data_IF_085856347202
#
_entry.id   IF_085856347202
#
_cell.length_a   1.000
_cell.length_b   1.000
_cell.length_c   1.000
_cell.angle_alpha   90.00
_cell.angle_beta   90.00
_cell.angle_gamma   90.00
#
_symmetry.space_group_name_H-M   'P 1'
#
loop_
_entity.id
_entity.type
_entity.pdbx_description
1 polymer ?
#
# COMPACT_ATOMS: atom_id res chain seq x y z
N UNK A 1 -30.55 -18.17 -24.23
CA UNK A 1 -29.64 -17.02 -23.21
C UNK A 1 -29.02 -18.10 -22.51
N UNK A 2 -27.91 -17.30 -21.85
CA UNK A 2 -26.60 -18.25 -21.41
C UNK A 2 -26.46 -19.46 -20.68
N UNK A 3 -26.22 -20.58 -21.31
CA UNK A 3 -25.59 -22.01 -20.86
C UNK A 3 -24.30 -22.05 -21.45
N UNK A 4 -23.16 -22.06 -20.39
CA UNK A 4 -21.49 -22.17 -19.97
C UNK A 4 -20.53 -20.95 -19.88
N UNK A 5 -20.67 -21.11 -18.68
CA UNK A 5 -19.31 -20.39 -18.01
C UNK A 5 -18.90 -20.84 -16.64
N UNK A 6 -19.65 -21.70 -16.31
CA UNK A 6 -19.23 -21.83 -14.80
C UNK A 6 -18.01 -22.81 -14.69
N UNK A 7 -18.46 -24.02 -15.50
CA UNK A 7 -17.60 -24.82 -15.47
C UNK A 7 -15.59 -24.53 -15.61
N UNK A 8 -15.70 -23.18 -15.85
CA UNK A 8 -14.10 -23.22 -16.28
C UNK A 8 -13.24 -22.44 -15.22
N UNK A 9 -14.03 -21.72 -14.05
CA UNK A 9 -13.88 -21.24 -13.04
C UNK A 9 -13.50 -22.24 -11.88
N UNK A 10 -14.24 -23.23 -11.65
CA UNK A 10 -14.04 -24.28 -10.86
C UNK A 10 -13.00 -24.90 -11.01
N UNK A 11 -12.26 -25.28 -12.21
CA UNK A 11 -11.43 -26.22 -12.77
C UNK A 11 -9.94 -25.93 -12.48
N UNK A 12 -9.86 -23.61 -12.50
CA UNK A 12 -9.03 -22.85 -12.49
C UNK A 12 -8.73 -23.06 -11.10
N UNK A 13 -9.98 -22.62 -9.77
CA UNK A 13 -9.81 -22.60 -8.55
C UNK A 13 -9.04 -23.95 -7.75
N UNK A 14 -9.69 -25.15 -8.70
CA UNK A 14 -9.55 -26.52 -8.10
C UNK A 14 -7.47 -26.58 -8.64
N UNK A 15 -7.26 -26.03 -9.96
CA UNK A 15 -5.61 -26.43 -10.17
C UNK A 15 -5.11 -25.34 -9.38
N UNK A 16 -5.81 -23.81 -8.60
CA UNK A 16 -4.59 -23.64 -7.56
C UNK A 16 -4.85 -24.09 -6.38
N UNK A 17 -5.72 -24.91 -6.10
CA UNK A 17 -5.75 -25.34 -4.62
C UNK A 17 -4.74 -27.26 -5.06
N UNK A 18 -4.87 -27.52 -6.17
CA UNK A 18 -3.81 -28.60 -6.15
C UNK A 18 -2.39 -27.93 -5.95
N UNK A 19 -2.24 -27.38 -6.77
CA UNK A 19 -0.81 -26.62 -6.62
C UNK A 19 -0.40 -26.07 -5.59
N UNK A 20 -1.20 -25.76 -4.74
CA UNK A 20 -0.56 -25.49 -3.19
C UNK A 20 -0.76 -26.18 -2.10
N UNK A 21 -1.53 -27.78 -2.41
CA UNK A 21 -1.29 -28.67 -2.15
C UNK A 21 0.03 -29.97 -2.56
N UNK A 22 0.67 -29.64 -3.74
CA UNK A 22 1.42 -30.11 -4.36
C UNK A 22 2.48 -28.83 -3.57
N UNK A 23 2.54 -28.34 -3.43
CA UNK A 23 3.90 -27.53 -2.92
C UNK A 23 4.35 -27.70 -1.59
N UNK A 24 3.42 -27.52 -0.86
CA UNK A 24 3.44 -28.39 0.18
C UNK A 24 3.78 -29.71 0.78
N UNK A 25 3.44 -30.72 -0.27
CA UNK A 25 3.72 -32.06 -0.17
C UNK A 25 5.27 -31.92 -0.55
N UNK A 26 5.97 -31.06 -1.50
CA UNK A 26 7.09 -31.11 -1.76
C UNK A 26 8.21 -30.45 -0.75
N UNK A 27 7.66 -29.36 0.28
CA UNK A 27 8.20 -29.41 1.09
C UNK A 27 8.27 -29.82 2.47
N UNK A 28 7.30 -31.03 2.56
CA UNK A 28 6.92 -32.29 3.46
C UNK A 28 8.37 -33.00 2.84
N UNK A 29 8.71 -33.28 1.75
CA UNK A 29 9.50 -34.16 0.99
C UNK A 29 10.91 -33.95 1.14
N UNK A 30 10.80 -32.66 0.96
CA UNK A 30 12.44 -32.11 1.57
C UNK A 30 12.67 -32.21 3.13
N UNK A 31 11.83 -31.79 3.67
CA UNK A 31 11.99 -31.69 4.96
C UNK A 31 12.42 -33.81 5.45
N UNK A 32 11.90 -34.31 4.92
CA UNK A 32 11.74 -35.65 5.20
C UNK A 32 13.17 -35.94 4.63
N UNK A 33 13.71 -35.89 3.54
CA UNK A 33 15.02 -36.06 3.00
C UNK A 33 16.09 -34.98 3.75
N UNK A 34 15.88 -34.21 4.35
CA UNK A 34 16.82 -33.65 5.51
C UNK A 34 17.27 -34.70 6.62
N UNK A 35 15.74 -34.99 7.35
CA UNK A 35 15.85 -36.43 7.90
C UNK A 35 17.07 -37.49 8.08
N UNK A 36 16.63 -37.75 7.04
CA UNK A 36 17.16 -38.98 6.09
C UNK A 36 18.91 -38.43 5.94
N UNK A 37 18.85 -37.40 5.80
CA UNK A 37 20.15 -37.08 5.59
C UNK A 37 20.62 -36.82 6.94
N UNK A 38 20.38 -36.00 8.03
CA UNK A 38 21.26 -36.52 9.41
C UNK A 38 21.11 -37.57 9.77
N UNK A 39 20.22 -38.86 9.47
CA UNK A 39 20.36 -39.98 10.08
C UNK A 39 21.34 -40.85 9.23
N UNK A 40 21.85 -40.34 8.18
CA UNK A 40 22.97 -41.15 8.17
C UNK A 40 24.65 -40.34 8.04
N UNK A 41 24.30 -39.06 8.60
CA UNK A 41 25.29 -38.56 9.07
C UNK A 41 25.80 -39.04 10.53
N UNK A 42 24.74 -39.45 11.45
CA UNK A 42 24.75 -40.38 12.66
C UNK A 42 25.44 -41.06 12.19
N UNK A 43 25.19 -42.17 10.89
CA UNK A 43 26.14 -43.73 11.24
C UNK A 43 27.61 -43.33 10.23
N UNK A 44 27.62 -42.31 9.70
CA UNK A 44 29.26 -41.73 9.07
C UNK A 44 30.03 -41.50 11.07
N UNK A 45 29.38 -40.56 11.56
CA UNK A 45 30.43 -40.25 13.01
C UNK A 45 30.60 -41.92 14.00
N UNK A 46 29.38 -42.66 13.75
CA UNK A 46 29.77 -44.24 14.19
C UNK A 46 30.38 -45.15 13.16
N UNK A 47 30.13 -44.94 12.11
CA UNK A 47 31.41 -45.80 11.28
C UNK A 47 33.06 -45.60 11.40
N UNK A 48 33.27 -44.29 11.75
CA UNK A 48 34.53 -43.49 11.74
C UNK A 48 35.09 -43.77 12.78
N UNK A 49 34.06 -44.10 14.62
CA UNK A 49 34.70 -44.49 15.73
C UNK A 49 34.72 -45.63 15.26
N UNK A 50 34.54 -46.23 14.99
CA UNK A 50 34.70 -48.11 14.76
C UNK A 50 36.23 -48.02 13.89
N UNK A 51 36.45 -47.63 13.24
CA UNK A 51 37.16 -47.75 12.16
C UNK A 51 36.73 -47.92 10.85
N UNK A 52 35.65 -48.30 10.37
CA UNK A 52 35.03 -48.33 9.54
C UNK A 52 35.23 -47.57 7.98
N UNK A 53 36.28 -46.81 7.50
CA UNK A 53 36.51 -46.47 6.61
C UNK A 53 35.33 -46.27 5.61
N UNK A 54 35.23 -47.94 4.75
CA UNK A 54 34.77 -48.05 3.71
C UNK A 54 32.94 -47.81 3.95
N UNK A 55 32.59 -48.20 5.35
CA UNK A 55 31.01 -47.69 5.70
C UNK A 55 31.08 -46.37 5.37
N UNK A 56 31.97 -45.75 6.38
CA UNK A 56 31.74 -43.99 6.14
C UNK A 56 31.49 -43.92 4.88
N UNK A 57 32.43 -44.27 4.07
CA UNK A 57 32.55 -43.46 2.36
C UNK A 57 31.21 -43.72 1.99
N UNK A 58 30.60 -44.81 2.34
CA UNK A 58 29.02 -45.13 1.79
C UNK A 58 27.95 -44.55 2.06
N UNK A 59 27.76 -44.20 3.39
CA UNK A 59 27.00 -43.40 4.20
C UNK A 59 26.85 -41.80 3.84
N UNK A 60 28.64 -41.51 3.32
CA UNK A 60 28.90 -40.06 3.30
C UNK A 60 28.11 -39.75 1.90
N UNK A 61 28.35 -40.70 0.81
CA UNK A 61 27.23 -40.60 -0.31
C UNK A 61 26.05 -40.34 -0.40
N UNK A 62 25.49 -41.65 0.48
CA UNK A 62 24.08 -41.39 1.03
C UNK A 62 23.93 -39.88 1.33
N UNK A 63 24.16 -39.50 2.59
CA UNK A 63 24.20 -38.66 3.00
C UNK A 63 24.32 -37.27 1.79
N UNK A 64 24.70 -37.10 1.05
CA UNK A 64 25.37 -35.64 -0.06
C UNK A 64 23.96 -36.07 -1.16
N UNK A 65 23.63 -37.54 -1.52
CA UNK A 65 22.91 -37.88 -2.36
C UNK A 65 21.25 -36.89 -1.61
N UNK A 66 21.11 -37.26 -0.52
CA UNK A 66 19.58 -36.93 0.01
C UNK A 66 19.78 -35.67 0.19
N UNK A 67 20.85 -34.71 0.94
CA UNK A 67 21.15 -33.52 0.39
C UNK A 67 20.65 -32.72 -0.54
N UNK A 68 20.68 -33.42 -1.60
CA UNK A 68 20.84 -32.68 -3.07
C UNK A 68 19.31 -33.00 -3.49
N UNK A 69 18.15 -34.22 -3.10
CA UNK A 69 17.44 -34.20 -3.04
C UNK A 69 16.57 -33.57 -2.67
N UNK A 70 17.02 -33.34 -1.25
CA UNK A 70 16.26 -32.36 -0.43
C UNK A 70 15.85 -30.75 -0.76
N UNK A 71 17.14 -30.36 -1.29
CA UNK A 71 17.49 -29.01 -1.93
C UNK A 71 16.75 -29.05 -3.63
N UNK A 72 16.43 -30.08 -4.23
CA UNK A 72 15.82 -30.73 -5.68
C UNK A 72 14.27 -30.09 -5.40
N UNK A 73 13.79 -30.87 -4.14
CA UNK A 73 12.45 -30.62 -3.63
C UNK A 73 12.06 -29.32 -3.22
N UNK A 74 13.00 -28.95 -2.24
CA UNK A 74 12.60 -27.14 -2.11
C UNK A 74 12.63 -26.00 -3.51
N UNK A 75 13.42 -26.32 -4.11
CA UNK A 75 13.84 -25.69 -5.63
C UNK A 75 11.93 -25.72 -6.88
N UNK A 76 12.09 -27.19 -6.52
CA UNK A 76 10.50 -27.76 -7.15
C UNK A 76 9.35 -26.89 -6.44
N UNK A 77 9.78 -26.87 -5.17
CA UNK A 77 8.54 -26.20 -4.28
C UNK A 77 7.99 -24.75 -4.26
N UNK A 78 9.18 -24.13 -4.72
CA UNK A 78 9.32 -22.93 -4.76
C UNK A 78 8.65 -22.45 -5.94
N UNK A 79 9.37 -23.09 -6.90
CA UNK A 79 8.61 -22.64 -8.58
C UNK A 79 7.07 -23.25 -8.74
N UNK A 80 6.84 -24.37 -8.26
CA UNK A 80 5.44 -24.67 -8.29
C UNK A 80 4.43 -23.16 -7.12
N UNK A 81 4.70 -22.95 -5.96
CA UNK A 81 4.39 -21.88 -5.31
C UNK A 81 4.18 -20.58 -6.09
N UNK A 82 5.26 -19.83 -6.80
CA UNK A 82 5.78 -19.28 -7.63
C UNK A 82 4.33 -19.08 -8.93
N UNK A 83 3.99 -20.17 -9.25
CA UNK A 83 2.91 -20.65 -10.54
C UNK A 83 1.68 -20.19 -9.88
N UNK A 84 1.63 -21.15 -8.89
CA UNK A 84 -0.03 -21.19 -7.89
C UNK A 84 -0.41 -19.57 -7.89
N UNK A 85 0.49 -18.77 -7.07
CA UNK A 85 0.42 -17.05 -6.59
C UNK A 85 0.04 -16.31 -8.09
N UNK A 86 0.67 -16.51 -9.12
CA UNK A 86 0.59 -16.31 -10.36
C UNK A 86 -0.76 -16.78 -10.92
N UNK A 87 -1.52 -17.88 -10.78
CA UNK A 87 -2.39 -18.33 -11.22
C UNK A 87 -3.81 -17.46 -10.78
N UNK A 88 -3.09 -17.49 -8.94
CA UNK A 88 -4.34 -17.04 -7.98
C UNK A 88 -4.41 -15.55 -8.23
N UNK A 89 -3.48 -14.53 -8.53
CA UNK A 89 -4.28 -13.49 -9.38
C UNK A 89 -4.67 -13.63 -10.68
N UNK A 90 -4.49 -14.59 -11.58
CA UNK A 90 -5.18 -14.63 -12.70
C UNK A 90 -6.71 -14.89 -12.08
N UNK A 91 -6.69 -15.72 -11.29
CA UNK A 91 -8.30 -16.19 -11.19
C UNK A 91 -9.03 -14.81 -10.21
N UNK A 92 -8.25 -14.11 -9.66
CA UNK A 92 -8.83 -12.84 -9.06
C UNK A 92 -9.22 -12.40 -10.11
N UNK A 93 -8.30 -11.31 -11.22
CA UNK A 93 -8.12 -10.70 -11.88
C UNK A 93 -9.27 -10.90 -12.89
N UNK A 94 -9.87 -12.19 -13.55
CA UNK A 94 -10.87 -12.47 -13.95
C UNK A 94 -12.03 -12.45 -13.28
N UNK A 95 -11.99 -12.40 -12.12
CA UNK A 95 -13.40 -12.59 -11.54
C UNK A 95 -13.12 -10.58 -11.09
N UNK A 96 -12.16 -9.95 -11.11
CA UNK A 96 -12.67 -8.70 -11.28
C UNK A 96 -13.31 -8.25 -12.59
N UNK A 97 -12.82 -8.70 -13.46
CA UNK A 97 -13.23 -8.40 -14.74
C UNK A 97 -14.55 -9.07 -14.92
N UNK A 98 -15.14 -9.82 -15.02
CA UNK A 98 -15.75 -10.42 -14.52
C UNK A 98 -17.39 -9.17 -13.83
N UNK A 99 -17.28 -8.71 -12.83
CA UNK A 99 -17.75 -7.86 -12.51
C UNK A 99 -18.01 -6.60 -13.23
N UNK A 100 -16.75 -5.97 -13.33
CA UNK A 100 -16.56 -4.89 -14.52
C UNK A 100 -17.53 -5.28 -15.67
N UNK A 101 -17.63 -5.86 -16.23
CA UNK A 101 -18.20 -6.56 -17.53
C UNK A 101 -19.69 -6.34 -16.65
N UNK A 102 -20.33 -6.46 -15.74
CA UNK A 102 -21.84 -6.78 -15.57
C UNK A 102 -21.85 -5.14 -14.89
N UNK A 103 -21.06 -4.61 -14.61
CA UNK A 103 -21.04 -3.20 -13.92
C UNK A 103 -21.06 -2.12 -15.59
N UNK A 104 -20.50 -2.31 -16.31
CA UNK A 104 -20.47 -1.52 -17.83
C UNK A 104 -22.14 -1.94 -18.39
N UNK A 105 -22.21 -3.35 -18.67
CA UNK A 105 -24.09 -3.59 -19.22
C UNK A 105 -25.20 -2.81 -18.27
N UNK A 106 -24.73 -2.71 -16.67
CA UNK A 106 -25.46 -2.18 -15.76
C UNK A 106 -25.70 -0.47 -16.26
N UNK A 107 -24.55 0.11 -16.56
CA UNK A 107 -24.46 1.09 -17.14
C UNK A 107 -25.26 1.68 -18.16
N UNK A 108 -24.53 0.58 -19.32
CA UNK A 108 -25.52 1.04 -20.52
C UNK A 108 -26.92 0.62 -20.67
N UNK A 109 -27.14 -0.06 -19.64
CA UNK A 109 -29.03 -0.55 -19.59
C UNK A 109 -29.36 1.03 -19.04
N UNK A 110 -28.62 1.48 -18.21
CA UNK A 110 -29.48 3.09 -17.02
C UNK A 110 -29.15 3.83 -17.65
N UNK A 111 -27.97 3.99 -18.58
CA UNK A 111 -27.95 5.26 -20.12
C UNK A 111 -28.83 5.19 -21.14
N UNK A 112 -29.18 4.29 -21.26
CA UNK A 112 -30.79 3.59 -22.70
C UNK A 112 -31.39 4.25 -22.07
N UNK A 113 -31.86 3.63 -20.36
CA UNK A 113 -32.95 4.40 -19.95
C UNK A 113 -33.01 6.21 -19.23
N UNK A 114 -31.92 6.66 -19.52
CA UNK A 114 -31.72 8.19 -19.06
C UNK A 114 -32.62 8.74 -20.26
N UNK A 115 -33.81 9.33 -19.66
CA UNK A 115 -34.37 10.09 -20.18
C UNK A 115 -33.97 11.97 -20.21
N UNK A 116 -33.29 12.37 -21.04
CA UNK A 116 -33.01 13.37 -20.86
C UNK A 116 -33.70 14.34 -20.38
N UNK A 117 -35.10 13.88 -20.22
CA UNK A 117 -35.71 14.89 -19.43
C UNK A 117 -35.80 14.96 -17.91
N UNK A 118 -35.51 13.52 -17.52
CA UNK A 118 -34.91 13.02 -15.95
C UNK A 118 -33.77 13.82 -15.48
N UNK A 119 -32.51 14.13 -16.46
CA UNK A 119 -31.30 14.45 -16.23
C UNK A 119 -31.85 15.63 -16.04
N UNK A 120 -32.43 16.77 -16.69
CA UNK A 120 -32.64 18.24 -16.55
C UNK A 120 -33.09 18.32 -14.95
N UNK A 121 -34.10 17.69 -15.17
CA UNK A 121 -35.07 17.72 -13.23
C UNK A 121 -33.87 17.34 -12.33
N UNK A 122 -32.74 16.79 -12.61
CA UNK A 122 -31.90 15.83 -11.39
C UNK A 122 -30.89 16.95 -11.13
N UNK A 123 -30.54 17.84 -12.05
CA UNK A 123 -29.53 18.84 -12.44
C UNK A 123 -30.29 20.65 -11.66
N UNK A 124 -31.16 20.75 -12.25
CA UNK A 124 -32.23 21.50 -10.78
C UNK A 124 -32.05 21.29 -9.67
N UNK A 125 -32.34 20.00 -9.29
CA UNK A 125 -32.07 19.65 -7.82
C UNK A 125 -30.79 19.58 -7.32
N UNK A 126 -29.88 19.21 -8.11
CA UNK A 126 -28.66 19.56 -7.72
C UNK A 126 -27.94 20.31 -7.84
N UNK A 127 -28.24 21.60 -8.16
CA UNK A 127 -27.84 22.80 -7.97
C UNK A 127 -28.67 23.85 -7.02
N UNK A 128 -30.10 23.25 -6.43
CA UNK A 128 -30.92 23.59 -5.42
C UNK A 128 -30.06 22.95 -4.26
N UNK A 129 -29.30 21.94 -4.22
CA UNK A 129 -28.92 21.12 -2.96
C UNK A 129 -27.49 21.64 -2.70
N UNK A 130 -26.70 21.90 -3.92
CA UNK A 130 -24.96 22.37 -4.01
C UNK A 130 -25.20 24.11 -3.35
N UNK A 131 -26.27 24.78 -3.44
CA UNK A 131 -26.97 26.00 -3.06
C UNK A 131 -26.60 25.96 -1.55
N UNK A 132 -27.22 25.16 -1.37
CA UNK A 132 -27.59 24.68 0.09
C UNK A 132 -26.73 24.27 1.35
N UNK A 133 -25.85 23.51 0.43
CA UNK A 133 -24.90 23.00 0.76
C UNK A 133 -23.55 23.77 1.19
N UNK A 134 -23.56 24.38 0.24
CA UNK A 134 -22.55 25.82 0.54
C UNK A 134 -22.86 26.82 1.53
N UNK A 135 -24.30 26.78 1.55
CA UNK A 135 -24.42 28.24 2.43
C UNK A 135 -24.62 27.31 3.87
N UNK A 136 -24.37 26.08 4.26
CA UNK A 136 -24.52 25.63 5.70
C UNK A 136 -22.75 25.51 5.47
N UNK A 137 -22.35 24.96 4.35
CA UNK A 137 -20.85 24.84 4.91
C UNK A 137 -20.20 26.22 5.04
N UNK A 138 -20.88 27.42 4.68
CA UNK A 138 -20.24 28.66 4.91
C UNK A 138 -20.47 28.86 6.29
N UNK A 139 -22.03 28.59 6.74
CA UNK A 139 -22.39 28.88 8.34
C UNK A 139 -21.72 28.12 9.29
N UNK A 140 -21.17 26.46 8.61
CA UNK A 140 -20.46 25.74 9.64
C UNK A 140 -18.98 26.06 9.57
N UNK A 141 -18.17 26.81 8.81
CA UNK A 141 -16.62 27.38 8.61
C UNK A 141 -16.74 28.70 9.51
N UNK A 142 -17.83 29.41 9.81
CA UNK A 142 -18.30 30.85 10.25
C UNK A 142 -18.36 30.19 11.64
N UNK A 143 -18.77 28.86 11.94
CA UNK A 143 -19.24 28.85 13.54
C UNK A 143 -17.95 27.43 14.32
N UNK A 144 -17.50 27.00 12.86
CA UNK A 144 -16.10 25.98 13.27
C UNK A 144 -14.68 26.97 13.35
N UNK A 145 -14.57 28.03 12.88
CA UNK A 145 -13.76 28.73 12.74
C UNK A 145 -13.49 29.09 13.96
N UNK A 146 -14.33 29.15 14.46
CA UNK A 146 -14.21 30.16 15.98
C UNK A 146 -13.69 29.07 16.95
N UNK A 147 -14.41 27.56 16.99
CA UNK A 147 -14.00 27.02 17.81
C UNK A 147 -12.70 25.81 17.44
N UNK A 148 -11.81 26.23 15.92
CA UNK A 148 -10.84 25.43 15.63
C UNK A 148 -9.75 26.60 16.26
N UNK A 149 -9.70 27.31 16.38
CA UNK A 149 -8.88 28.54 16.25
C UNK A 149 -8.32 27.96 18.04
N UNK A 150 -8.85 27.68 19.09
CA UNK A 150 -9.23 27.08 20.52
C UNK A 150 -7.98 25.99 20.34
N UNK A 151 -8.33 24.72 19.39
CA UNK A 151 -8.19 23.64 19.89
C UNK A 151 -6.70 23.17 18.74
N UNK A 152 -6.52 24.13 17.84
CA UNK A 152 -5.29 23.72 16.77
C UNK A 152 -4.54 25.29 16.89
N UNK A 153 -3.58 25.80 17.33
CA UNK A 153 -2.86 26.90 17.76
C UNK A 153 -1.93 27.36 16.59
N UNK A 154 -2.18 28.31 15.61
CA UNK A 154 -1.59 28.60 14.31
C UNK A 154 0.48 28.05 14.69
N UNK A 155 0.50 28.57 15.90
CA UNK A 155 2.30 28.19 15.79
C UNK A 155 2.56 26.73 16.05
N UNK A 156 1.62 26.09 16.17
CA UNK A 156 1.66 24.25 16.39
C UNK A 156 1.35 23.45 14.67
N UNK A 157 1.04 24.44 13.84
CA UNK A 157 0.28 23.75 12.41
C UNK A 157 1.91 24.90 11.81
N UNK A 158 1.92 26.01 12.20
CA UNK A 158 3.91 26.36 10.86
C UNK A 158 4.68 25.58 11.36
N UNK A 159 4.89 25.05 12.49
CA UNK A 159 5.93 23.94 12.91
C UNK A 159 6.14 22.75 12.04
N UNK A 160 4.76 22.34 12.48
CA UNK A 160 4.88 20.90 11.36
C UNK A 160 5.18 21.13 9.85
N UNK A 161 4.55 22.60 9.46
CA UNK A 161 4.51 22.88 7.78
C UNK A 161 5.92 23.26 7.80
N UNK A 162 6.92 23.35 8.59
CA UNK A 162 8.68 23.72 8.28
C UNK A 162 9.42 22.38 8.56
N UNK A 163 8.80 21.50 9.55
CA UNK A 163 8.85 20.46 9.50
C UNK A 163 9.46 19.42 8.53
N UNK A 164 7.92 19.63 7.71
CA UNK A 164 7.57 18.58 6.41
C UNK A 164 7.85 18.85 5.17
N UNK A 165 8.02 20.21 5.09
CA UNK A 165 9.11 21.22 3.79
C UNK A 165 10.57 21.03 4.25
N UNK A 166 11.19 20.97 5.55
CA UNK A 166 12.09 19.90 5.37
C UNK A 166 12.83 18.92 5.00
N UNK A 167 12.12 18.15 5.26
CA UNK A 167 11.65 16.64 4.94
C UNK A 167 11.33 16.34 3.41
N UNK A 168 10.97 17.05 3.14
CA UNK A 168 10.58 16.34 1.40
C UNK A 168 11.97 17.42 0.10
N UNK A 169 12.91 18.26 1.20
CA UNK A 169 13.77 18.45 0.65
C UNK A 169 13.31 20.23 0.07
N UNK A 170 12.16 20.64 0.31
CA UNK A 170 11.70 21.78 -0.12
C UNK A 170 12.03 22.86 0.64
N UNK A 171 13.40 23.81 0.00
CA UNK A 171 13.85 25.20 0.84
C UNK A 171 12.59 26.04 0.56
N UNK A 172 11.73 26.29 1.63
CA UNK A 172 10.70 27.13 1.81
C UNK A 172 11.41 28.52 2.47
N UNK A 173 13.12 28.42 2.50
CA UNK A 173 13.59 29.35 2.29
C UNK A 173 13.52 30.56 1.43
N UNK A 174 13.54 30.25 0.21
CA UNK A 174 13.48 30.59 -1.03
C UNK A 174 12.82 31.16 -1.66
N UNK A 175 11.58 30.54 -1.73
CA UNK A 175 10.07 30.67 -2.38
C UNK A 175 9.18 31.72 -1.37
N UNK A 176 9.29 31.71 -0.12
CA UNK A 176 8.43 32.69 0.70
C UNK A 176 9.40 34.09 0.51
N UNK A 177 10.60 34.03 -0.36
CA UNK A 177 11.06 35.29 -0.46
C UNK A 177 10.66 35.90 -1.40
N UNK A 178 10.80 34.89 -2.72
CA UNK A 178 10.54 35.77 -3.91
C UNK A 178 8.58 36.23 -4.41
N UNK A 179 8.02 35.99 -3.53
CA UNK A 179 6.45 36.11 -3.48
C UNK A 179 6.31 37.71 -3.01
N UNK A 180 7.14 38.33 -2.97
CA UNK A 180 7.38 39.48 -2.49
C UNK A 180 8.41 40.54 -2.77
N UNK A 181 8.99 40.51 -4.20
CA UNK A 181 9.94 41.55 -4.46
C UNK A 181 9.33 41.84 -6.06
N UNK A 182 8.53 43.28 -6.25
CA UNK A 182 9.20 43.92 -7.18
C UNK A 182 10.02 44.80 -6.83
N UNK A 183 11.40 45.73 -7.58
CA UNK A 183 11.95 45.22 -7.54
C UNK A 183 12.95 46.36 -7.07
N UNK A 184 13.88 47.14 -6.34
CA UNK A 184 15.26 47.93 -6.31
C UNK A 184 14.86 48.92 -5.31
N UNK A 185 15.62 49.39 -4.37
CA UNK A 185 16.31 49.86 -3.62
C UNK A 185 16.98 50.16 -2.66
N UNK A 186 18.39 49.45 -2.06
CA UNK A 186 19.46 50.05 -1.15
C UNK A 186 19.03 49.86 0.14
N UNK A 187 19.85 49.37 0.95
CA UNK A 187 20.71 49.53 2.12
C UNK A 187 20.29 48.21 2.63
N UNK A 188 21.48 47.55 3.27
CA UNK A 188 22.54 47.06 4.65
C UNK A 188 21.74 46.29 5.54
N UNK A 189 22.06 45.07 5.84
CA UNK A 189 23.10 44.29 6.75
C UNK A 189 21.90 45.00 8.36
N UNK A 190 20.65 44.34 8.97
CA UNK A 190 20.61 44.48 10.38
C UNK A 190 19.32 43.90 11.24
N UNK A 191 19.70 43.13 11.99
CA UNK A 191 19.09 42.33 12.46
C UNK A 191 17.52 42.24 13.07
N UNK A 192 16.89 41.20 12.64
CA UNK A 192 15.23 41.07 12.81
C UNK A 192 15.31 40.60 14.39
N UNK A 193 15.42 41.68 15.36
CA UNK A 193 14.94 41.61 16.68
C UNK A 193 13.88 41.59 17.26
N UNK A 194 13.29 41.14 17.86
CA UNK A 194 11.84 40.74 19.38
C UNK A 194 11.54 42.19 19.31
N UNK A 195 11.91 43.10 18.42
CA UNK A 195 11.11 44.71 18.70
C UNK A 195 10.26 44.96 17.78
N UNK A 196 9.93 43.99 17.11
CA UNK A 196 8.77 43.97 15.93
C UNK A 196 6.99 43.65 16.69
N UNK A 197 7.83 42.48 17.72
CA UNK A 197 6.74 41.29 18.10
C UNK A 197 6.25 42.76 19.52
N UNK A 198 7.16 43.58 20.00
CA UNK A 198 6.80 44.17 21.00
C UNK A 198 5.96 45.41 20.67
N UNK A 199 6.30 46.05 19.72
CA UNK A 199 5.63 47.21 18.62
C UNK A 199 3.79 46.60 19.00
N UNK A 200 3.58 45.64 17.92
CA UNK A 200 2.14 45.21 17.89
C UNK A 200 1.57 44.88 18.83
N UNK A 201 1.82 44.44 19.49
CA UNK A 201 1.02 43.52 20.97
C UNK A 201 0.93 45.54 21.91
N UNK A 202 1.99 46.10 21.92
CA UNK A 202 1.55 47.58 22.30
C UNK A 202 0.54 48.17 21.66
N UNK A 203 0.43 48.11 20.22
CA UNK A 203 -0.69 48.86 19.18
C UNK A 203 -1.86 48.22 19.95
N UNK A 204 -1.75 47.03 19.86
CA UNK A 204 -2.97 46.38 20.22
C UNK A 204 -3.99 46.44 21.15
N UNK A 205 -3.13 46.88 22.06
CA UNK A 205 -3.13 47.12 24.00
C UNK A 205 -3.75 48.45 24.20
N UNK A 206 -3.11 49.48 22.67
CA UNK A 206 -3.96 50.77 22.74
C UNK A 206 -5.23 51.07 22.31
N UNK A 207 -5.65 49.74 21.40
CA UNK A 207 -6.89 50.08 20.19
C UNK A 207 -7.94 49.09 21.59
N UNK A 208 -7.58 48.36 23.07
CA UNK A 208 -8.80 47.49 23.51
C UNK A 208 -8.98 48.58 24.99
N UNK A 209 -8.74 50.32 25.35
CA UNK A 209 -9.53 51.03 26.00
C UNK A 209 -10.35 51.98 24.81
#
# INVERSE_FOLDING_TARGET
>A
MSFFGGGSDRKMEDCVFQLKFCSKQMERLSKKAEKDQKLQEGKIKKALTQGNVEGARIYAENAIRKKNESLSYLRMASKVDAVQSRLQSAVAMKGITKNMSSVVRNLDTALNSMDLQKISAVMDKFESQFEDLDVRTSVLEGSMGAATTLSTPKESVDALIQQVAEEAGLEVLDKLGEAGAAPTSTIAAGERTTDSEDQLSRRLAALRN
#
